data_IF_481459779012
#
_entry.id   IF_481459779012
#
_cell.length_a   1.000
_cell.length_b   1.000
_cell.length_c   1.000
_cell.angle_alpha   90.00
_cell.angle_beta   90.00
_cell.angle_gamma   90.00
#
_symmetry.space_group_name_H-M   'P 1'
#
loop_
_entity.id
_entity.type
_entity.pdbx_description
1 polymer ?
#
# COMPACT_ATOMS: atom_id res chain seq x y z
N UNK A 1 32.99 -29.64 37.28
CA UNK A 1 33.63 -28.45 35.57
C UNK A 1 32.24 -27.94 34.87
N UNK A 2 31.45 -26.90 35.18
CA UNK A 2 32.29 -26.05 34.30
C UNK A 2 31.55 -25.63 32.69
N UNK A 3 29.97 -24.99 32.98
CA UNK A 3 29.34 -24.35 31.66
C UNK A 3 30.55 -24.50 30.41
N UNK A 4 29.87 -24.51 29.40
CA UNK A 4 29.79 -23.94 27.52
C UNK A 4 28.32 -23.71 27.21
N UNK A 5 27.58 -22.49 27.82
CA UNK A 5 26.78 -22.35 26.81
C UNK A 5 26.88 -21.40 25.79
N UNK A 6 26.66 -21.80 24.70
CA UNK A 6 27.13 -20.66 23.53
C UNK A 6 26.10 -19.77 23.13
N UNK A 7 26.33 -18.52 23.91
CA UNK A 7 24.93 -17.02 23.45
C UNK A 7 25.16 -16.96 21.93
N UNK A 8 24.26 -17.32 20.96
CA UNK A 8 24.21 -16.42 19.78
C UNK A 8 23.76 -15.42 20.08
N UNK A 9 24.86 -14.56 19.96
CA UNK A 9 24.86 -12.99 19.46
C UNK A 9 23.98 -12.29 18.39
N UNK A 10 22.55 -11.87 18.21
CA UNK A 10 22.12 -11.71 17.45
C UNK A 10 22.07 -10.16 17.04
N UNK A 11 24.08 -10.22 16.25
CA UNK A 11 23.80 -8.46 16.00
C UNK A 11 23.22 -8.22 15.12
N UNK A 12 22.51 -6.98 14.51
CA UNK A 12 22.04 -6.42 13.53
C UNK A 12 21.66 -6.65 12.32
N UNK A 13 19.90 -7.98 12.58
CA UNK A 13 19.60 -7.66 10.90
C UNK A 13 18.37 -6.77 11.00
N UNK A 14 18.64 -5.51 10.26
CA UNK A 14 17.41 -4.57 9.99
C UNK A 14 16.44 -5.63 9.36
N UNK A 15 15.57 -5.36 10.07
CA UNK A 15 14.13 -5.96 9.68
C UNK A 15 13.19 -4.59 8.62
N UNK A 16 13.23 -5.00 7.52
CA UNK A 16 12.74 -4.48 6.93
C UNK A 16 10.93 -5.16 7.03
N UNK A 17 10.79 -4.46 7.89
CA UNK A 17 8.95 -4.62 8.16
C UNK A 17 8.32 -3.60 7.19
N UNK A 18 7.65 -4.43 6.02
CA UNK A 18 7.22 -3.45 4.97
C UNK A 18 5.69 -4.00 6.14
N UNK A 19 5.08 -3.15 6.34
CA UNK A 19 3.32 -3.34 7.35
C UNK A 19 2.73 -1.84 7.45
N UNK A 20 2.72 -1.26 6.31
CA UNK A 20 1.84 0.26 6.34
C UNK A 20 0.22 -0.28 5.90
N UNK A 21 -0.42 -0.51 7.19
CA UNK A 21 -1.85 -0.24 7.51
C UNK A 21 -2.19 0.94 8.24
N UNK A 22 -2.00 2.24 7.38
CA UNK A 22 -2.59 3.39 7.64
C UNK A 22 -4.02 3.58 7.10
N UNK A 23 -5.08 3.80 7.50
CA UNK A 23 -5.77 4.25 7.59
C UNK A 23 -5.93 5.70 8.48
N UNK A 24 -5.46 6.86 7.93
CA UNK A 24 -6.35 7.83 8.96
C UNK A 24 -6.58 9.38 8.15
N UNK A 25 -7.91 9.03 8.56
CA UNK A 25 -8.95 10.56 8.29
C UNK A 25 -8.04 11.51 8.66
N UNK A 26 -7.99 12.29 7.57
CA UNK A 26 -7.44 13.68 7.97
C UNK A 26 -8.68 14.53 8.22
N UNK A 27 -8.64 14.76 9.67
CA UNK A 27 -9.37 15.78 10.52
C UNK A 27 -7.48 17.37 10.72
N UNK A 28 -7.98 17.89 9.67
CA UNK A 28 -7.00 19.28 9.23
C UNK A 28 -7.93 20.15 10.18
N UNK A 29 -7.05 20.52 11.48
CA UNK A 29 -7.14 21.94 12.28
C UNK A 29 -5.46 22.34 12.55
N UNK A 30 -5.74 23.34 11.39
CA UNK A 30 -4.66 24.30 11.49
C UNK A 30 -5.33 25.98 11.66
N UNK A 31 -4.49 27.07 11.77
CA UNK A 31 -5.36 28.08 11.64
C UNK A 31 -5.65 28.88 10.27
N UNK A 32 -6.47 28.52 9.82
CA UNK A 32 -6.98 29.08 8.38
C UNK A 32 -6.52 30.15 7.82
N UNK A 33 -5.52 30.10 6.77
CA UNK A 33 -5.06 31.21 6.16
C UNK A 33 -6.79 32.13 4.96
N UNK A 34 -6.58 33.20 5.87
CA UNK A 34 -8.01 33.96 5.61
C UNK A 34 -8.17 33.81 4.09
N UNK A 35 -6.99 34.09 3.06
CA UNK A 35 -6.85 34.15 1.80
C UNK A 35 -6.47 32.84 0.93
N UNK A 36 -6.48 31.42 1.85
CA UNK A 36 -6.35 30.32 0.50
C UNK A 36 -7.60 30.09 0.21
N UNK A 37 -7.76 30.12 -1.20
CA UNK A 37 -8.85 30.14 -2.24
C UNK A 37 -9.83 28.70 -1.63
N UNK A 38 -10.96 28.74 -1.46
CA UNK A 38 -12.03 27.38 -1.11
C UNK A 38 -11.73 26.28 -1.87
N UNK A 39 -11.19 25.42 -1.31
CA UNK A 39 -10.76 24.08 -2.36
C UNK A 39 -12.27 23.62 -2.46
N UNK A 40 -12.89 23.78 -4.02
CA UNK A 40 -13.71 23.47 -4.35
C UNK A 40 -12.90 21.68 -4.78
N UNK A 41 -13.00 20.61 -3.96
CA UNK A 41 -13.01 19.39 -4.15
C UNK A 41 -14.01 18.79 -4.53
N UNK A 42 -13.71 18.84 -6.06
CA UNK A 42 -14.84 18.05 -7.27
C UNK A 42 -15.56 16.92 -6.22
N UNK A 43 -16.69 16.96 -6.53
CA UNK A 43 -17.42 15.91 -6.04
C UNK A 43 -17.56 15.13 -7.34
N UNK A 44 -17.85 13.88 -6.50
CA UNK A 44 -17.57 12.69 -7.40
C UNK A 44 -18.49 12.64 -8.30
N UNK A 45 -18.56 12.52 -9.92
CA UNK A 45 -19.79 12.33 -10.82
C UNK A 45 -20.29 11.51 -11.00
N UNK A 46 -20.01 10.45 -10.59
CA UNK A 46 -20.97 9.41 -9.96
C UNK A 46 -22.08 8.34 -11.42
N UNK A 47 -20.65 8.61 -12.03
CA UNK A 47 -21.48 8.13 -13.68
C UNK A 47 -22.08 6.47 -13.34
N UNK A 48 -23.06 6.10 -13.89
CA UNK A 48 -23.68 4.51 -13.57
C UNK A 48 -23.79 4.05 -15.07
N UNK A 49 -23.27 5.08 -16.28
CA UNK A 49 -22.84 4.69 -17.99
C UNK A 49 -22.15 3.83 -17.56
N UNK A 50 -22.20 2.73 -18.95
CA UNK A 50 -21.58 2.02 -19.21
C UNK A 50 -20.25 2.84 -20.29
N UNK A 51 -18.61 2.51 -19.97
CA UNK A 51 -17.67 3.31 -20.40
C UNK A 51 -17.52 3.38 -21.98
N UNK A 52 -17.47 4.59 -22.23
CA UNK A 52 -17.25 4.86 -23.87
C UNK A 52 -15.94 3.84 -24.54
N UNK A 53 -15.55 3.88 -25.64
CA UNK A 53 -14.13 3.28 -25.53
C UNK A 53 -13.13 3.77 -25.59
N UNK A 54 -13.30 5.14 -25.79
CA UNK A 54 -12.35 6.13 -25.40
C UNK A 54 -12.10 6.07 -24.06
N UNK A 55 -13.36 6.57 -23.28
CA UNK A 55 -12.95 6.39 -21.56
C UNK A 55 -12.06 5.19 -21.24
N UNK A 56 -12.60 3.99 -21.88
CA UNK A 56 -12.39 2.75 -21.10
C UNK A 56 -10.27 2.47 -21.93
N UNK A 57 -10.17 3.46 -22.34
CA UNK A 57 -8.59 3.34 -22.78
C UNK A 57 -8.09 4.25 -21.44
N UNK A 58 -8.45 5.63 -21.59
CA UNK A 58 -8.38 6.47 -20.48
C UNK A 58 -7.78 5.73 -19.17
N UNK A 59 -9.13 4.87 -18.49
CA UNK A 59 -9.26 4.61 -17.60
C UNK A 59 -7.98 2.83 -17.33
N UNK A 60 -7.56 2.71 -18.62
CA UNK A 60 -6.58 1.88 -18.35
C UNK A 60 -4.75 2.52 -18.51
N UNK A 61 -5.05 3.73 -18.99
CA UNK A 61 -3.70 4.47 -18.88
C UNK A 61 -3.31 4.84 -17.49
N UNK A 62 -5.01 5.45 -17.23
CA UNK A 62 -4.80 6.01 -15.50
C UNK A 62 -4.21 4.85 -14.28
N UNK A 63 -4.87 3.75 -14.49
CA UNK A 63 -4.42 2.15 -13.87
C UNK A 63 -2.68 1.97 -13.78
N UNK A 64 -2.51 2.22 -15.27
CA UNK A 64 -1.35 2.05 -15.48
C UNK A 64 -0.28 3.14 -14.93
N UNK A 65 -0.53 4.05 -15.19
CA UNK A 65 0.05 5.59 -14.52
C UNK A 65 0.41 5.22 -13.16
N UNK A 66 -0.66 5.26 -12.22
CA UNK A 66 -0.24 4.99 -10.73
C UNK A 66 0.05 3.73 -10.67
N UNK A 67 0.40 3.46 -11.63
CA UNK A 67 0.99 1.64 -10.74
C UNK A 67 0.25 0.44 -10.62
N UNK A 68 -1.40 0.95 -10.81
CA UNK A 68 -2.38 -0.07 -9.87
C UNK A 68 -1.83 -1.24 -10.89
N UNK A 69 -2.18 -0.97 -12.39
CA UNK A 69 -1.91 -2.32 -13.34
C UNK A 69 -1.14 -3.30 -13.09
N UNK A 70 0.09 -2.52 -12.49
CA UNK A 70 1.37 -3.48 -12.39
C UNK A 70 0.73 -4.20 -10.65
N UNK A 71 0.25 -3.85 -10.12
CA UNK A 71 0.26 -5.04 -8.68
C UNK A 71 -1.04 -6.04 -9.04
N UNK A 72 -2.00 -5.55 -10.44
CA UNK A 72 -2.97 -6.36 -10.54
C UNK A 72 -2.42 -7.28 -11.51
N UNK A 73 -1.61 -6.92 -12.68
CA UNK A 73 -0.76 -8.39 -13.54
C UNK A 73 0.18 -8.71 -12.59
N UNK A 74 0.58 -8.62 -11.21
CA UNK A 74 1.65 -9.51 -10.42
C UNK A 74 0.88 -9.96 -9.69
N UNK A 75 -0.03 -9.68 -9.06
CA UNK A 75 -0.77 -9.82 -7.58
C UNK A 75 0.14 -9.28 -6.79
N UNK A 76 0.87 -8.36 -6.53
CA UNK A 76 1.79 -8.17 -5.55
C UNK A 76 1.01 -7.49 -4.07
N UNK A 77 0.18 -7.04 -3.74
CA UNK A 77 -0.94 -6.56 -3.05
C UNK A 77 -1.39 -7.63 -2.37
N UNK A 78 -0.79 -8.98 -2.53
CA UNK A 78 -1.23 -9.97 -1.79
C UNK A 78 0.02 -10.81 -1.19
N UNK A 79 1.22 -10.00 -0.87
CA UNK A 79 2.17 -10.50 -0.24
C UNK A 79 2.34 -10.22 1.41
N UNK A 80 1.16 -9.40 1.82
CA UNK A 80 0.75 -9.10 2.89
C UNK A 80 0.28 -10.24 3.79
N UNK A 81 -0.62 -11.30 3.04
CA UNK A 81 -0.88 -12.31 3.14
C UNK A 81 -0.10 -13.46 3.27
N UNK A 82 1.12 -13.78 2.93
CA UNK A 82 2.19 -14.40 2.81
C UNK A 82 3.28 -14.43 3.66
N UNK A 83 3.49 -13.27 3.85
CA UNK A 83 4.36 -12.69 4.71
C UNK A 83 3.91 -13.29 6.50
N UNK A 84 5.05 -13.51 7.46
CA UNK A 84 4.92 -14.25 8.79
C UNK A 84 3.94 -13.21 9.70
N UNK A 85 2.94 -13.92 9.90
CA UNK A 85 1.87 -13.20 10.65
C UNK A 85 1.12 -12.56 9.70
N UNK A 86 1.11 -12.79 8.40
CA UNK A 86 -0.10 -12.45 7.35
C UNK A 86 -0.93 -13.72 7.44
N UNK A 87 -1.93 -13.71 7.10
CA UNK A 87 -3.27 -14.80 6.90
C UNK A 87 -3.08 -16.13 6.84
N UNK A 88 -1.90 -16.45 5.85
CA UNK A 88 -1.73 -17.81 5.50
C UNK A 88 -0.47 -18.25 6.33
N UNK A 89 0.56 -17.21 7.11
CA UNK A 89 1.61 -17.73 7.82
C UNK A 89 1.29 -17.00 9.47
N UNK A 90 0.37 -17.24 10.03
CA UNK A 90 0.55 -17.13 11.40
C UNK A 90 1.11 -17.99 12.46
N UNK A 91 2.18 -16.88 13.13
CA UNK A 91 3.17 -17.64 13.95
C UNK A 91 2.07 -17.55 15.17
N UNK A 92 2.31 -18.94 15.98
CA UNK A 92 2.10 -18.70 17.74
C UNK A 92 2.93 -18.36 18.83
N UNK A 93 2.85 -17.25 19.35
CA UNK A 93 4.37 -16.77 20.12
C UNK A 93 4.73 -18.36 21.02
N UNK A 94 5.74 -18.59 20.78
CA UNK A 94 6.66 -19.57 21.40
C UNK A 94 7.05 -20.58 20.46
N UNK A 95 6.42 -20.47 18.82
CA UNK A 95 6.83 -21.60 18.26
C UNK A 95 7.92 -21.39 17.61
N UNK A 96 9.12 -22.80 17.34
CA UNK A 96 9.91 -22.62 16.11
C UNK A 96 8.71 -22.80 14.97
N UNK A 97 9.84 -21.72 13.81
CA UNK A 97 9.80 -21.71 12.34
C UNK A 97 10.11 -23.28 11.93
N UNK A 98 9.00 -23.94 11.12
CA UNK A 98 9.33 -25.42 10.38
C UNK A 98 10.16 -25.54 9.68
N UNK A 99 9.85 -24.07 8.37
CA UNK A 99 10.39 -23.59 7.19
C UNK A 99 11.29 -22.49 7.11
N UNK A 100 12.26 -22.00 6.72
CA UNK A 100 12.74 -20.60 6.11
C UNK A 100 12.14 -19.69 5.68
N UNK A 101 12.26 -18.69 5.94
CA UNK A 101 11.29 -17.18 5.60
C UNK A 101 10.76 -16.58 4.13
N UNK A 102 11.87 -17.40 3.28
CA UNK A 102 12.40 -17.38 1.87
C UNK A 102 10.86 -18.39 1.39
N UNK A 103 11.42 -19.51 1.53
CA UNK A 103 10.92 -21.17 1.32
C UNK A 103 9.18 -20.42 1.68
N UNK A 104 9.26 -20.48 2.67
CA UNK A 104 7.63 -20.53 3.22
C UNK A 104 6.89 -19.49 2.64
N UNK A 105 7.26 -18.07 2.54
CA UNK A 105 6.96 -16.69 1.46
C UNK A 105 6.44 -17.30 0.24
N UNK A 106 7.85 -17.58 -0.74
CA UNK A 106 7.51 -18.19 -2.13
C UNK A 106 6.37 -19.14 -2.14
N UNK A 107 6.50 -20.20 -1.26
CA UNK A 107 5.24 -21.52 -1.20
C UNK A 107 4.18 -20.71 -0.98
N UNK A 108 3.40 -19.70 0.13
CA UNK A 108 2.48 -18.96 0.32
C UNK A 108 1.88 -18.09 -1.21
N UNK A 109 2.65 -17.24 -1.61
CA UNK A 109 2.80 -16.64 -2.60
C UNK A 109 2.57 -17.27 -4.14
N UNK A 110 2.82 -17.96 -4.15
CA UNK A 110 2.62 -18.88 -5.37
C UNK A 110 1.01 -19.48 -5.23
N UNK A 111 0.63 -20.29 -4.09
CA UNK A 111 -0.87 -20.47 -3.88
C UNK A 111 -1.75 -19.12 -3.69
N UNK A 112 -1.21 -18.14 -3.33
CA UNK A 112 -2.16 -16.82 -3.66
C UNK A 112 -1.74 -16.57 -4.68
N UNK A 113 -1.01 -16.50 -5.94
CA UNK A 113 -1.42 -15.95 -7.11
C UNK A 113 -2.01 -16.82 -7.85
N UNK A 114 -1.78 -18.15 -7.50
CA UNK A 114 -2.58 -19.16 -8.50
C UNK A 114 -4.31 -18.94 -7.68
N UNK A 115 -4.94 -18.72 -6.89
CA UNK A 115 -5.93 -18.56 -6.63
C UNK A 115 -6.33 -17.22 -7.43
N UNK A 116 -5.53 -16.25 -6.87
CA UNK A 116 -6.15 -14.81 -7.95
C UNK A 116 -6.05 -15.23 -9.23
N UNK A 117 -5.30 -15.93 -10.00
CA UNK A 117 -5.31 -15.92 -11.37
C UNK A 117 -7.08 -16.01 -12.23
N UNK A 118 -7.91 -16.45 -10.83
CA UNK A 118 -9.56 -16.94 -11.04
C UNK A 118 -10.14 -15.56 -11.32
N UNK A 119 -9.41 -15.06 -10.47
CA UNK A 119 -10.11 -13.57 -10.22
C UNK A 119 -9.73 -12.21 -10.72
N UNK A 120 -8.64 -12.26 -10.89
CA UNK A 120 -8.00 -11.28 -11.41
C UNK A 120 -8.72 -10.55 -12.35
N UNK A 121 -9.57 -10.98 -13.59
CA UNK A 121 -10.87 -10.30 -14.37
C UNK A 121 -11.88 -9.64 -12.91
N UNK A 122 -12.55 -9.68 -12.73
CA UNK A 122 -13.38 -9.26 -11.49
C UNK A 122 -12.54 -8.30 -10.38
N UNK A 123 -11.28 -8.06 -10.34
CA UNK A 123 -10.40 -7.60 -9.62
C UNK A 123 -10.24 -6.01 -10.96
N UNK A 124 -9.87 -6.42 -12.10
CA UNK A 124 -9.73 -5.18 -12.77
C UNK A 124 -11.34 -4.97 -13.30
N UNK A 125 -12.35 -5.25 -13.65
CA UNK A 125 -13.51 -4.82 -13.64
C UNK A 125 -14.05 -3.80 -12.80
N UNK A 126 -13.49 -4.78 -11.37
CA UNK A 126 -14.27 -3.46 -9.96
C UNK A 126 -13.36 -2.32 -10.34
N UNK A 127 -11.79 -2.08 -10.42
CA UNK A 127 -11.21 -0.87 -10.72
C UNK A 127 -11.73 -0.06 -11.76
N UNK A 128 -12.18 -0.75 -12.74
CA UNK A 128 -12.08 0.22 -13.95
C UNK A 128 -14.03 0.79 -13.95
N UNK A 129 -14.60 -0.13 -13.47
CA UNK A 129 -16.01 0.62 -12.66
C UNK A 129 -15.69 1.53 -12.00
N UNK A 130 -15.05 1.10 -10.87
CA UNK A 130 -14.70 2.55 -9.88
C UNK A 130 -14.08 4.06 -10.63
N UNK A 131 -12.99 3.70 -11.52
CA UNK A 131 -12.44 5.10 -11.99
C UNK A 131 -14.07 5.61 -13.31
N UNK A 132 -14.87 4.53 -13.70
CA UNK A 132 -15.58 5.40 -14.47
C UNK A 132 -16.35 5.91 -13.88
N UNK A 133 -16.64 5.53 -12.83
CA UNK A 133 -18.20 6.13 -11.77
C UNK A 133 -17.31 7.32 -10.97
N UNK A 134 -16.27 7.74 -11.16
CA UNK A 134 -15.48 8.77 -10.34
C UNK A 134 -15.10 9.74 -10.82
N UNK A 135 -14.83 9.60 -12.48
CA UNK A 135 -14.45 10.60 -13.12
C UNK A 135 -15.12 11.11 -14.44
N UNK A 136 -15.21 12.24 -15.04
CA UNK A 136 -16.11 12.36 -16.29
C UNK A 136 -14.78 11.76 -17.53
N UNK A 137 -15.18 11.63 -19.18
CA UNK A 137 -13.82 11.57 -19.58
C UNK A 137 -13.17 12.35 -19.93
N UNK A 138 -13.19 13.73 -19.95
CA UNK A 138 -12.73 14.94 -19.58
C UNK A 138 -11.94 15.03 -18.87
N UNK A 139 -12.09 14.99 -17.83
CA UNK A 139 -11.16 15.02 -16.34
C UNK A 139 -10.27 14.02 -16.70
N UNK A 140 -10.69 12.72 -16.85
CA UNK A 140 -9.60 11.58 -16.55
C UNK A 140 -8.63 12.10 -17.81
N UNK A 141 -8.79 12.42 -18.88
CA UNK A 141 -8.14 12.91 -20.27
C UNK A 141 -6.97 14.05 -19.48
N UNK A 142 -7.67 14.74 -18.96
CA UNK A 142 -6.58 15.83 -18.35
C UNK A 142 -5.73 15.56 -17.52
N UNK A 143 -6.63 14.32 -16.45
CA UNK A 143 -5.71 13.80 -15.38
C UNK A 143 -4.49 12.98 -16.20
N UNK A 144 -4.74 11.70 -17.04
CA UNK A 144 -3.70 10.69 -17.81
C UNK A 144 -3.23 11.73 -18.06
N UNK A 145 -3.50 12.92 -19.11
CA UNK A 145 -2.16 13.59 -19.49
C UNK A 145 -0.98 14.50 -18.76
N UNK A 146 -1.57 15.08 -17.88
CA UNK A 146 -1.25 15.07 -16.20
C UNK A 146 -0.09 14.27 -15.97
N UNK A 147 -0.44 12.69 -15.52
CA UNK A 147 0.38 12.00 -14.55
C UNK A 147 1.16 10.83 -15.74
N UNK A 148 1.11 11.40 -17.23
CA UNK A 148 2.06 10.87 -18.13
C UNK A 148 2.90 11.52 -18.36
N UNK A 149 3.24 12.69 -18.24
CA UNK A 149 4.13 13.93 -18.58
C UNK A 149 5.09 13.60 -17.71
N UNK A 150 6.28 14.17 -18.21
CA UNK A 150 7.78 14.32 -16.88
C UNK A 150 7.39 14.84 -15.60
N UNK A 151 6.61 15.98 -16.06
CA UNK A 151 5.95 16.73 -14.11
C UNK A 151 5.34 15.55 -13.39
N UNK A 152 4.37 14.94 -13.98
CA UNK A 152 3.50 13.83 -13.68
C UNK A 152 4.45 12.57 -12.85
N UNK A 153 5.20 11.83 -13.82
CA UNK A 153 5.86 10.89 -13.21
C UNK A 153 6.76 11.49 -12.45
N UNK A 154 7.26 12.78 -12.27
CA UNK A 154 8.41 13.11 -11.01
C UNK A 154 7.01 13.82 -9.92
N UNK A 155 6.06 13.71 -10.18
CA UNK A 155 4.97 13.82 -8.94
C UNK A 155 4.57 12.41 -8.03
N UNK A 156 4.40 11.51 -8.47
CA UNK A 156 3.93 10.24 -8.44
C UNK A 156 5.27 9.54 -7.95
N UNK A 157 6.65 9.60 -8.23
CA UNK A 157 7.93 9.39 -7.72
C UNK A 157 8.01 10.01 -6.21
N UNK A 158 7.91 11.55 -6.21
CA UNK A 158 8.27 12.03 -5.37
C UNK A 158 7.50 11.92 -4.18
N UNK A 159 6.12 11.37 -4.33
CA UNK A 159 4.86 10.72 -3.77
C UNK A 159 5.71 9.58 -2.49
N UNK A 160 6.41 8.96 -3.82
CA UNK A 160 6.54 7.55 -3.90
C UNK A 160 7.28 7.59 -2.36
N UNK A 161 8.39 8.50 -3.20
CA UNK A 161 9.88 8.49 -2.03
C UNK A 161 9.78 9.11 -0.84
N UNK A 162 8.93 9.69 -0.46
CA UNK A 162 8.22 10.77 0.53
C UNK A 162 7.54 9.75 1.44
N UNK A 163 6.85 9.01 0.86
CA UNK A 163 5.99 8.25 1.60
C UNK A 163 6.64 7.20 2.27
N UNK A 164 8.20 6.59 1.20
CA UNK A 164 8.82 5.73 1.69
C UNK A 164 10.03 6.59 2.91
N UNK A 165 10.45 7.43 2.79
CA UNK A 165 11.54 8.07 3.38
C UNK A 165 10.89 8.53 4.95
N UNK A 166 9.78 8.89 4.82
CA UNK A 166 9.00 9.06 6.12
C UNK A 166 8.91 7.86 6.88
N UNK A 167 8.42 6.84 5.99
CA UNK A 167 8.40 5.86 7.36
C UNK A 167 9.59 4.83 7.91
N UNK A 168 10.75 5.04 7.04
CA UNK A 168 11.09 4.32 7.56
C UNK A 168 12.65 5.50 8.04
N UNK A 169 12.03 6.92 8.66
CA UNK A 169 13.16 7.61 9.44
C UNK A 169 12.15 7.94 10.31
N UNK A 170 11.34 7.38 10.14
CA UNK A 170 10.23 7.81 11.86
C UNK A 170 10.11 6.52 12.20
N UNK A 171 10.06 5.06 11.89
CA UNK A 171 10.62 3.89 13.06
C UNK A 171 10.67 3.95 14.25
N UNK A 172 12.18 4.55 15.00
CA UNK A 172 12.83 4.79 15.76
C UNK A 172 11.92 5.80 16.89
N UNK A 173 11.12 6.98 15.88
CA UNK A 173 10.06 7.84 16.83
C UNK A 173 8.76 6.74 17.01
N UNK A 174 8.44 6.24 16.21
CA UNK A 174 7.27 5.28 16.61
C UNK A 174 7.71 4.20 17.57
N UNK A 175 8.20 3.73 17.37
CA UNK A 175 8.70 3.18 18.22
C UNK A 175 9.15 3.51 19.72
N UNK A 176 9.11 4.92 19.96
CA UNK A 176 9.22 5.19 21.30
C UNK A 176 7.73 5.90 21.86
N UNK A 177 6.83 6.35 20.79
CA UNK A 177 5.51 6.75 20.88
C UNK A 177 4.93 5.27 21.32
N UNK A 178 5.12 4.03 20.61
CA UNK A 178 4.51 2.99 21.48
C UNK A 178 4.27 2.41 22.77
N UNK A 179 6.27 2.68 23.48
CA UNK A 179 6.79 2.61 24.69
C UNK A 179 6.20 3.59 25.49
N UNK A 180 5.97 4.73 25.28
CA UNK A 180 5.22 6.15 26.06
C UNK A 180 3.92 5.79 26.28
N UNK A 181 3.32 4.65 25.33
CA UNK A 181 1.50 5.02 24.98
C UNK A 181 1.55 3.24 26.49
N UNK A 182 2.20 2.42 26.10
CA UNK A 182 2.20 1.40 27.19
C UNK A 182 2.62 1.40 28.50
N UNK A 183 3.41 2.31 28.36
CA UNK A 183 3.63 2.81 29.80
C UNK A 183 2.86 3.38 30.54
N UNK A 184 1.83 4.29 30.10
CA UNK A 184 0.92 4.81 30.08
C UNK A 184 -0.66 3.84 30.73
N UNK A 185 -0.66 2.49 30.06
CA UNK A 185 -1.46 1.87 30.50
C UNK A 185 -1.35 0.95 31.65
N UNK A 186 -0.38 0.74 32.51
CA UNK A 186 0.24 0.36 33.17
C UNK A 186 -0.07 0.81 34.96
N UNK A 187 -0.25 2.40 34.66
CA UNK A 187 -0.52 3.08 35.49
C UNK A 187 -1.82 3.00 36.24
#
# INVERSE_FOLDING_TARGET
>A
MRTLGIPVQIDGMSFLLFGMAALMSIQSTGPADKNAPVSTIAVAAQIEATPSAAKLLLIRRFLRAIGRQDQLDTGSFLERYAMLGGAMWQVQSGSQLTETLKEGFEKRMSALKTAYAKHRLEYQQAYESHVNWEFTENELADIVTFLESPVGKHYLDGRWRMEAYVGTNTEDLEEQIVIEAQASLTK
#
